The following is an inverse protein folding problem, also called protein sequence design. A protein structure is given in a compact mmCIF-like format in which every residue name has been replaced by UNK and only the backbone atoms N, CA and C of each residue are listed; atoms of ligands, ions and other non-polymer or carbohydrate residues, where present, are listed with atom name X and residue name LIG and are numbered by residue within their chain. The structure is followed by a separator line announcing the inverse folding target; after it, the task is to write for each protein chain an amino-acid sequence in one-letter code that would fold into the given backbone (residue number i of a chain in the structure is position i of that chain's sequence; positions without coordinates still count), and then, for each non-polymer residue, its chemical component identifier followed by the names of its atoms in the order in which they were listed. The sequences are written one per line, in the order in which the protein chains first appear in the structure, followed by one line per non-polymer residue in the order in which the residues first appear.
data_IF_546054526089
#
_entry.id   IF_546054526089
#
_cell.length_a   1.000
_cell.length_b   1.000
_cell.length_c   1.000
_cell.angle_alpha   90.00
_cell.angle_beta   90.00
_cell.angle_gamma   90.00
#
_symmetry.space_group_name_H-M   'P 1'
#
loop_
_entity.id
_entity.type
_entity.pdbx_description
1 polymer ?
#
# COMPACT_ATOMS: atom_id res chain seq x y z
N UNK A 1 1.57 -3.31 -6.00
CA UNK A 1 1.76 -1.51 -5.93
C UNK A 1 -0.02 -1.01 -5.78
N UNK A 2 0.54 -0.37 -5.20
CA UNK A 2 -1.16 0.25 -4.58
C UNK A 2 -1.42 2.14 -5.66
N UNK A 3 -2.62 1.65 -5.82
CA UNK A 3 -2.89 3.02 -6.30
C UNK A 3 -4.28 4.20 -6.35
N UNK A 4 -4.69 5.46 -6.24
CA UNK A 4 -5.89 5.48 -6.15
C UNK A 4 -6.70 5.43 -7.55
N UNK A 5 -7.82 4.72 -7.60
CA UNK A 5 -8.93 4.74 -8.51
C UNK A 5 -9.69 6.10 -8.97
N UNK A 6 -8.53 6.75 -9.77
CA UNK A 6 -8.93 7.83 -10.05
C UNK A 6 -7.81 8.15 -11.40
N UNK A 7 -8.03 8.76 -12.36
CA UNK A 7 -7.10 9.01 -13.73
C UNK A 7 -5.84 9.32 -13.56
N UNK A 8 -5.54 10.33 -12.52
CA UNK A 8 -4.42 10.51 -12.01
C UNK A 8 -3.45 9.24 -11.32
N UNK A 9 -4.53 8.98 -10.79
CA UNK A 9 -3.48 7.32 -9.83
C UNK A 9 -3.20 6.53 -11.09
N UNK A 10 -4.41 5.93 -12.03
CA UNK A 10 -3.97 5.12 -12.78
C UNK A 10 -2.68 5.27 -13.67
N UNK A 11 -2.87 6.74 -14.05
CA UNK A 11 -1.47 7.25 -15.03
C UNK A 11 -0.11 6.64 -14.27
N UNK A 12 -0.26 7.58 -12.89
CA UNK A 12 0.77 7.28 -12.02
C UNK A 12 1.28 5.40 -12.01
N UNK A 13 0.54 4.87 -11.88
CA UNK A 13 0.79 3.21 -11.64
C UNK A 13 0.99 2.82 -13.10
N UNK A 14 0.25 3.08 -14.55
CA UNK A 14 0.71 2.92 -15.56
C UNK A 14 2.96 3.24 -15.57
N UNK A 15 2.87 4.69 -15.33
CA UNK A 15 4.39 4.62 -15.43
C UNK A 15 5.30 3.77 -14.13
N UNK A 16 4.95 3.39 -13.13
CA UNK A 16 5.52 2.42 -12.15
C UNK A 16 5.39 1.37 -12.75
N UNK A 17 3.98 0.70 -13.92
CA UNK A 17 3.98 -0.71 -14.52
C UNK A 17 5.55 -0.57 -15.39
N UNK A 18 5.62 0.45 -16.01
CA UNK A 18 6.82 0.28 -17.83
C UNK A 18 8.30 0.42 -16.95
N UNK A 19 7.59 1.13 -15.90
CA UNK A 19 9.22 1.24 -15.00
C UNK A 19 9.85 -0.50 -14.71
N UNK A 20 8.86 -0.65 -14.08
CA UNK A 20 8.71 -1.78 -13.15
C UNK A 20 9.62 -2.81 -14.15
N UNK A 21 8.84 -2.98 -15.66
CA UNK A 21 9.23 -3.85 -17.05
C UNK A 21 10.19 -3.48 -17.63
N UNK A 22 10.82 -1.93 -17.19
CA UNK A 22 12.40 -1.41 -17.89
C UNK A 22 13.48 -2.25 -16.85
N UNK A 23 13.12 -2.51 -15.65
CA UNK A 23 13.94 -2.79 -14.86
C UNK A 23 14.04 -4.88 -14.44
N UNK A 24 13.24 -5.12 -15.76
CA UNK A 24 13.11 -6.46 -15.55
C UNK A 24 12.70 -7.81 -14.99
N UNK A 25 11.75 -6.49 -13.41
CA UNK A 25 10.92 -7.22 -12.78
C UNK A 25 9.66 -7.90 -13.64
N UNK A 26 9.23 -9.30 -12.71
CA UNK A 26 8.70 -10.09 -12.82
C UNK A 26 7.18 -9.65 -12.99
N UNK A 27 6.47 -8.91 -13.52
CA UNK A 27 5.16 -8.07 -13.31
C UNK A 27 3.96 -9.38 -13.43
N UNK A 28 3.92 -10.31 -13.42
CA UNK A 28 3.56 -11.36 -13.26
C UNK A 28 2.78 -12.27 -12.07
N UNK A 29 4.17 -11.42 -11.24
CA UNK A 29 4.08 -11.71 -9.67
C UNK A 29 3.46 -10.79 -8.97
N UNK A 30 3.39 -9.66 -9.62
CA UNK A 30 3.02 -8.05 -8.87
C UNK A 30 1.45 -8.03 -8.53
N UNK A 31 1.06 -7.47 -7.28
CA UNK A 31 -0.87 -7.63 -7.44
C UNK A 31 -0.54 -6.08 -6.88
N UNK A 32 -2.05 -5.55 -7.48
CA UNK A 32 -2.27 -4.11 -8.05
C UNK A 32 -3.27 -4.15 -6.88
N UNK A 33 -3.41 -3.35 -6.10
CA UNK A 33 -4.44 -2.52 -5.11
C UNK A 33 -5.12 -1.54 -5.66
N UNK A 34 -6.48 -1.21 -6.42
CA UNK A 34 -7.34 0.38 -7.05
C UNK A 34 -8.05 0.78 -5.95
N UNK A 35 -7.55 1.52 -5.00
CA UNK A 35 -8.74 2.38 -4.24
C UNK A 35 -9.61 3.13 -4.55
N UNK A 36 -10.54 3.09 -4.07
CA UNK A 36 -11.91 3.87 -4.00
C UNK A 36 -11.72 5.35 -3.24
N UNK A 37 -11.33 6.55 -3.92
CA UNK A 37 -11.08 7.72 -3.45
C UNK A 37 -12.61 8.44 -2.41
N UNK A 38 -13.68 7.76 -2.99
CA UNK A 38 -14.50 8.41 -2.35
C UNK A 38 -16.18 7.01 -2.68
N UNK A 39 -16.89 6.90 -2.57
CA UNK A 39 -18.50 6.01 -2.66
C UNK A 39 -18.60 6.32 -4.19
N UNK A 40 -19.20 5.16 -4.83
CA UNK A 40 -19.38 5.94 -5.86
C UNK A 40 -18.68 4.06 -7.02
N UNK A 41 -18.92 4.45 -8.68
CA UNK A 41 -18.51 3.84 -9.30
C UNK A 41 -17.14 3.88 -9.94
N UNK A 42 -16.17 3.23 -10.08
CA UNK A 42 -14.75 3.70 -10.68
C UNK A 42 -15.26 4.26 -12.32
N UNK A 43 -13.69 5.58 -12.54
CA UNK A 43 -14.06 6.22 -14.12
C UNK A 43 -14.07 4.87 -14.42
N UNK A 44 -14.23 5.21 -15.97
CA UNK A 44 -14.43 4.04 -16.81
C UNK A 44 -13.01 4.18 -17.36
N UNK A 45 -12.07 5.31 -17.09
CA UNK A 45 -10.44 4.81 -17.85
C UNK A 45 -10.14 4.04 -16.62
N UNK A 46 -10.13 4.20 -15.03
CA UNK A 46 -9.68 2.98 -13.83
C UNK A 46 -10.24 1.46 -14.56
N UNK A 47 -11.69 1.54 -14.87
CA UNK A 47 -12.24 0.41 -15.38
C UNK A 47 -11.05 -0.59 -16.45
N UNK A 48 -10.90 0.74 -17.72
CA UNK A 48 -9.92 0.19 -18.79
C UNK A 48 -8.64 -0.25 -18.30
N UNK A 49 -7.92 0.41 -17.56
CA UNK A 49 -6.79 0.61 -16.89
C UNK A 49 -6.69 -1.11 -15.81
N UNK A 50 -7.79 -1.56 -15.11
CA UNK A 50 -7.82 -2.79 -14.67
C UNK A 50 -7.62 -3.64 -15.94
N UNK A 51 -8.17 -3.44 -16.67
CA UNK A 51 -9.02 -4.88 -17.37
C UNK A 51 -7.25 -4.82 -18.20
N UNK A 52 -6.85 -4.09 -18.48
CA UNK A 52 -5.22 -3.38 -19.57
C UNK A 52 -4.51 -4.56 -18.40
N UNK A 53 -4.42 -4.14 -17.62
CA UNK A 53 -3.04 -4.72 -16.42
C UNK A 53 -3.51 -6.28 -15.93
N UNK A 54 -4.82 -6.70 -15.72
CA UNK A 54 -5.44 -7.84 -15.30
C UNK A 54 -4.45 -9.00 -16.07
N UNK A 55 -4.17 -9.09 -17.35
CA UNK A 55 -3.45 -10.42 -17.95
C UNK A 55 -1.87 -10.21 -17.99
N UNK A 56 -1.25 -8.95 -17.12
CA UNK A 56 -0.16 -8.84 -17.22
C UNK A 56 -0.13 -9.06 -15.60
N UNK A 57 -0.14 -8.74 -14.51
CA UNK A 57 0.13 -8.86 -13.04
C UNK A 57 -0.69 -9.93 -12.37
N UNK A 58 -0.54 -10.18 -11.39
CA UNK A 58 -0.84 -12.07 -10.54
C UNK A 58 -2.24 -11.52 -10.32
N UNK A 59 -2.55 -10.24 -9.64
CA UNK A 59 -3.66 -10.10 -9.61
C UNK A 59 -4.40 -8.37 -9.72
N UNK A 60 -5.27 -8.35 -10.00
CA UNK A 60 -5.89 -6.49 -9.95
C UNK A 60 -7.29 -6.49 -8.80
N UNK A 61 -7.02 -5.85 -7.79
CA UNK A 61 -8.04 -5.93 -6.69
C UNK A 61 -8.75 -4.66 -6.51
N UNK A 62 -9.75 -4.22 -6.28
CA UNK A 62 -10.50 -3.16 -6.29
C UNK A 62 -10.87 -2.81 -4.99
N UNK A 63 -9.90 -1.98 -3.93
CA UNK A 63 -10.98 -1.82 -2.43
C UNK A 63 -11.12 -0.36 -2.33
N UNK A 64 -12.88 -0.89 -2.03
CA UNK A 64 -13.61 -0.08 -2.26
C UNK A 64 -13.46 1.19 -0.97
N UNK A 65 -14.10 2.24 -0.80
CA UNK A 65 -14.03 3.36 -0.10
C UNK A 65 -14.61 2.68 1.34
N UNK A 66 -13.71 3.04 2.27
CA UNK A 66 -14.58 2.70 4.01
C UNK A 66 -13.81 4.04 4.90
N UNK A 67 -14.30 4.49 4.68
CA UNK A 67 -14.23 6.07 6.22
C UNK A 67 -13.39 5.30 7.48
N UNK A 68 -13.91 3.91 7.92
CA UNK A 68 -13.12 3.51 8.93
C UNK A 68 -11.90 2.89 9.13
N UNK A 69 -11.49 2.45 7.98
CA UNK A 69 -9.95 2.04 7.74
C UNK A 69 -9.36 3.43 7.56
N UNK A 70 -9.61 4.35 7.10
CA UNK A 70 -8.84 5.84 7.68
C UNK A 70 -9.44 6.00 9.04
N UNK A 71 -10.16 5.86 9.80
CA UNK A 71 -10.24 6.52 11.23
C UNK A 71 -9.59 5.60 12.32
N UNK A 72 -9.56 4.02 12.18
CA UNK A 72 -9.25 3.43 12.75
C UNK A 72 -8.02 2.07 12.57
N UNK A 73 -7.84 2.70 11.35
CA UNK A 73 -6.78 1.37 10.53
C UNK A 73 -8.14 -0.18 10.64
N UNK A 74 -6.73 -1.57 10.33
CA UNK A 74 -7.57 -2.80 10.29
C UNK A 74 -7.16 -3.22 12.11
N UNK A 75 -6.83 -2.36 12.69
CA UNK A 75 -7.26 -2.45 14.37
C UNK A 75 -8.79 -3.09 14.73
N UNK A 76 -9.42 -3.15 14.09
CA UNK A 76 -11.09 -3.31 14.31
C UNK A 76 -12.13 -3.62 12.97
N UNK A 77 -11.17 -4.73 12.56
CA UNK A 77 -11.74 -5.33 11.57
C UNK A 77 -13.56 -5.78 11.74
N UNK A 78 -13.57 -5.88 12.78
CA UNK A 78 -15.23 -6.28 12.69
C UNK A 78 -16.16 -5.05 12.61
N UNK A 79 -15.64 -3.84 12.41
CA UNK A 79 -16.32 -2.53 12.11
C UNK A 79 -16.06 -2.40 10.88
N UNK A 80 -15.79 -3.06 9.50
CA UNK A 80 -15.19 -2.70 8.35
C UNK A 80 -16.40 -3.30 7.37
N UNK A 81 -16.91 -2.75 6.24
CA UNK A 81 -17.86 -3.06 5.65
C UNK A 81 -18.02 -4.23 4.86
N UNK A 82 -18.79 -5.17 4.63
CA UNK A 82 -18.44 -6.70 4.11
C UNK A 82 -17.78 -6.06 3.02
N UNK A 83 -17.96 -5.63 1.97
CA UNK A 83 -16.96 -5.09 0.70
C UNK A 83 -15.44 -4.93 1.11
N UNK A 84 -15.11 -4.53 2.13
CA UNK A 84 -13.68 -3.72 2.40
C UNK A 84 -13.56 -5.22 3.00
N UNK A 85 -13.74 -5.97 3.80
CA UNK A 85 -13.79 -7.22 4.17
C UNK A 85 -13.28 -8.48 3.17
N UNK A 86 -13.92 -8.51 1.88
CA UNK A 86 -13.75 -9.37 1.01
C UNK A 86 -12.56 -8.84 -0.19
N UNK A 87 -12.64 -7.13 -0.22
CA UNK A 87 -11.82 -7.11 -0.88
C UNK A 87 -10.03 -7.24 -0.35
N UNK A 88 -10.02 -7.27 1.18
CA UNK A 88 -8.75 -7.62 1.86
C UNK A 88 -8.34 -8.92 2.06
N UNK A 89 -9.67 -9.59 2.15
CA UNK A 89 -9.61 -11.35 1.66
C UNK A 89 -8.58 -11.49 0.12
N UNK A 90 -9.32 -11.01 -0.59
CA UNK A 90 -9.11 -11.29 -1.89
C UNK A 90 -7.14 -10.62 -1.95
N UNK A 91 -6.85 -9.66 -1.79
CA UNK A 91 -6.01 -9.14 -1.22
C UNK A 91 -4.72 -10.31 -0.83
N UNK A 92 -5.12 -10.57 0.69
CA UNK A 92 -4.25 -11.50 1.07
C UNK A 92 -4.44 -13.09 0.20
N UNK A 93 -5.01 -13.74 -0.29
CA UNK A 93 -5.01 -14.45 -0.42
C UNK A 93 -3.92 -14.48 -2.14
N UNK A 94 -4.35 -13.29 -3.09
CA UNK A 94 -3.51 -12.98 -3.95
C UNK A 94 -2.07 -12.89 -3.32
N UNK A 95 -1.75 -12.11 -2.54
CA UNK A 95 -0.82 -12.39 -1.58
C UNK A 95 0.23 -14.02 -1.48
N UNK A 96 -0.74 -14.60 -0.97
CA UNK A 96 -0.45 -15.57 -0.63
C UNK A 96 -0.17 -16.85 -1.14
N UNK A 97 -0.85 -16.77 -3.03
CA UNK A 97 -0.62 -17.55 -3.95
C UNK A 97 0.00 -17.21 -4.36
N UNK A 98 0.37 -15.94 -4.79
CA UNK A 98 1.74 -15.13 -5.26
C UNK A 98 3.28 -15.83 -4.86
N UNK A 99 3.00 -15.68 -3.47
CA UNK A 99 4.09 -16.50 -2.47
C UNK A 99 4.19 -17.34 -2.90
N UNK A 100 3.30 -18.34 -2.78
CA UNK A 100 3.92 -20.29 -3.49
C UNK A 100 3.80 -20.14 -4.51
N UNK A 101 3.61 -19.55 -5.60
CA UNK A 101 4.42 -19.78 -6.61
C UNK A 101 5.16 -19.44 -7.01
N UNK A 102 5.95 -18.37 -6.32
CA UNK A 102 7.62 -18.28 -6.44
C UNK A 102 8.61 -19.11 -5.39
N UNK A 103 7.84 -19.56 -4.03
CA UNK A 103 8.51 -20.50 -3.39
C UNK A 103 8.33 -21.68 -3.21
N UNK A 104 7.20 -21.95 -3.72
CA UNK A 104 6.49 -23.50 -3.26
C UNK A 104 5.50 -23.64 -1.67
N UNK A 105 5.03 -24.37 -1.92
CA UNK A 105 4.58 -25.18 -0.74
C UNK A 105 4.84 -26.03 -0.01
N UNK A 106 5.51 -25.57 1.34
CA UNK A 106 5.55 -24.75 2.34
C UNK A 106 6.36 -23.50 2.20
N UNK A 107 5.52 -22.26 2.42
CA UNK A 107 6.14 -21.20 2.02
C UNK A 107 7.75 -21.76 3.13
N UNK A 108 8.99 -20.84 2.45
CA UNK A 108 10.25 -20.86 3.33
C UNK A 108 10.18 -19.76 4.85
N UNK A 109 11.05 -20.39 5.66
CA UNK A 109 11.05 -19.69 6.90
C UNK A 109 11.53 -18.07 6.59
N UNK A 110 10.31 -17.60 7.52
CA UNK A 110 10.45 -16.24 6.93
C UNK A 110 12.10 -15.55 7.83
N UNK A 111 12.46 -14.93 7.06
CA UNK A 111 13.60 -14.20 7.61
C UNK A 111 13.28 -13.25 8.85
N UNK A 112 14.15 -13.39 10.30
CA UNK A 112 13.60 -12.32 11.24
C UNK A 112 14.28 -11.16 11.55
N UNK A 113 13.55 -10.30 11.10
CA UNK A 113 13.97 -8.89 11.08
C UNK A 113 15.14 -8.67 12.37
N UNK A 114 16.29 -8.32 12.25
CA UNK A 114 17.19 -7.88 13.38
C UNK A 114 16.59 -7.14 13.68
N UNK A 115 16.45 -7.04 15.32
CA UNK A 115 15.69 -6.10 15.90
C UNK A 115 16.48 -4.76 16.39
N UNK A 116 15.77 -3.96 15.31
CA UNK A 116 16.49 -2.25 15.80
C UNK A 116 16.74 -1.82 16.89
N UNK A 117 18.02 -1.88 17.21
CA UNK A 117 18.46 -1.75 18.45
C UNK A 117 18.22 -0.43 18.68
N UNK A 118 17.50 0.05 19.89
CA UNK A 118 17.17 1.38 20.26
C UNK A 118 17.99 2.42 20.32
N UNK A 119 17.93 3.46 19.22
CA UNK A 119 18.62 4.43 19.84
C UNK A 119 18.57 5.52 20.89
N UNK A 120 19.72 4.90 21.94
CA UNK A 120 19.09 5.88 23.20
C UNK A 120 18.92 7.53 22.59
N UNK A 121 17.46 8.13 23.28
CA UNK A 121 17.69 9.72 22.91
C UNK A 121 18.57 9.87 23.83
N UNK A 122 20.01 10.44 23.97
CA UNK A 122 20.14 11.50 24.75
C UNK A 122 20.39 12.86 23.99
N UNK A 123 19.57 13.73 24.53
CA UNK A 123 19.18 14.98 24.09
C UNK A 123 19.71 15.77 25.17
N UNK A 124 21.24 16.28 25.41
CA UNK A 124 21.36 17.37 26.35
C UNK A 124 20.92 18.42 25.89
N UNK A 125 20.25 19.19 26.02
CA UNK A 125 19.15 20.33 26.00
C UNK A 125 19.92 21.22 26.80
N UNK A 126 21.09 21.55 27.27
CA UNK A 126 21.67 22.40 28.01
C UNK A 126 22.16 23.62 27.59
N UNK A 127 20.65 24.78 27.38
CA UNK A 127 20.89 26.05 28.12
C UNK A 127 21.80 26.74 26.76
N UNK A 128 20.65 28.02 26.02
CA UNK A 128 21.45 29.07 26.20
C UNK A 128 20.17 30.10 25.46
N UNK A 129 19.98 30.26 26.96
CA UNK A 129 19.18 31.91 27.38
C UNK A 129 19.21 32.53 28.22
N UNK A 130 20.32 33.40 28.23
CA UNK A 130 20.97 34.81 28.90
C UNK A 130 21.40 36.05 27.78
N UNK A 131 21.29 36.63 27.53
CA UNK A 131 20.38 38.30 28.26
C UNK A 131 19.84 39.25 27.82
N UNK A 132 19.40 39.16 28.77
CA UNK A 132 18.03 40.39 28.81
C UNK A 132 19.01 41.55 29.02
N UNK A 133 18.80 42.61 27.87
CA UNK A 133 18.64 44.13 28.29
C UNK A 133 18.12 45.83 26.92
N UNK A 134 16.81 45.64 27.05
CA UNK A 134 15.98 47.35 26.77
C UNK A 134 16.25 48.06 27.26
N UNK A 135 15.94 49.42 27.19
CA UNK A 135 16.68 50.44 26.23
C UNK A 135 17.41 51.89 27.02
N UNK A 136 17.60 52.57 25.95
CA UNK A 136 17.13 54.24 26.28
C UNK A 136 17.18 54.64 24.49
#
# INVERSE_FOLDING_TARGET
MCAANTGSGVQALQTAVKAASAEGLPLHRVIVALTATGEGRAPASVRAAAAMLEPRVRAVVQVPHDPRIRAHGMRDASRLKPRSLEAGRQLAHAVVDSAWAAWGDPLPAAAVPRARTAASPNVDHTARNTSKKVPA
#
